data_IF_826674391784
#
_entry.id   IF_826674391784
#
_cell.length_a   1.000
_cell.length_b   1.000
_cell.length_c   1.000
_cell.angle_alpha   90.00
_cell.angle_beta   90.00
_cell.angle_gamma   90.00
#
_symmetry.space_group_name_H-M   'P 1'
#
loop_
_entity.id
_entity.type
_entity.pdbx_description
1 polymer ?
#
# COMPACT_ATOMS: atom_id res chain seq x y z
N UNK A 1 -6.34 -20.14 13.69
CA UNK A 1 -7.89 -18.99 14.44
C UNK A 1 -6.80 -17.94 15.00
N UNK A 2 -6.11 -16.47 14.71
CA UNK A 2 -5.25 -15.67 15.41
C UNK A 2 -5.89 -15.06 16.80
N UNK A 3 -5.19 -14.74 17.45
CA UNK A 3 -5.48 -13.95 19.14
C UNK A 3 -5.76 -12.62 18.52
N UNK A 4 -6.43 -12.02 17.09
CA UNK A 4 -6.88 -10.28 17.31
C UNK A 4 -8.29 -11.04 16.58
N UNK A 5 -9.28 -12.27 16.96
CA UNK A 5 -11.01 -12.10 16.11
C UNK A 5 -11.12 -11.53 17.64
N UNK A 6 -10.92 -11.54 18.56
CA UNK A 6 -11.71 -10.71 19.62
C UNK A 6 -11.54 -9.28 19.52
N UNK A 7 -10.71 -8.59 19.00
CA UNK A 7 -11.01 -7.25 18.89
C UNK A 7 -11.39 -6.24 18.08
N UNK A 8 -11.76 -7.36 16.86
CA UNK A 8 -12.29 -6.28 15.51
C UNK A 8 -13.84 -7.38 14.96
N UNK A 9 -14.49 -6.43 15.46
CA UNK A 9 -15.97 -6.80 14.92
C UNK A 9 -16.29 -7.27 13.53
N UNK A 10 -16.12 -5.66 12.60
CA UNK A 10 -16.18 -6.56 11.28
C UNK A 10 -15.14 -5.04 10.22
N UNK A 11 -14.30 -5.92 9.10
CA UNK A 11 -13.32 -5.68 8.55
C UNK A 11 -13.97 -5.53 6.93
N UNK A 12 -13.12 -4.75 6.27
CA UNK A 12 -13.09 -4.53 4.92
C UNK A 12 -11.50 -4.82 4.31
N UNK A 13 -11.50 -5.53 3.58
CA UNK A 13 -9.74 -5.61 2.79
C UNK A 13 -10.04 -5.57 1.17
N UNK A 14 -8.55 -5.00 0.70
CA UNK A 14 -8.58 -4.83 -0.53
C UNK A 14 -6.97 -5.14 -1.12
N UNK A 15 -6.73 -6.09 -1.99
CA UNK A 15 -5.41 -6.20 -2.59
C UNK A 15 -5.53 -5.31 -4.02
N UNK A 16 -4.84 -4.03 -3.46
CA UNK A 16 -4.58 -3.22 -5.05
C UNK A 16 -3.43 -3.61 -5.17
N UNK A 17 -3.45 -3.67 -6.38
CA UNK A 17 -2.58 -4.23 -7.59
C UNK A 17 -2.37 -2.58 -8.57
N UNK A 18 -1.17 -2.16 -8.83
CA UNK A 18 -0.83 -0.96 -9.52
C UNK A 18 -0.83 -1.16 -11.07
N UNK A 19 -1.75 -0.17 -11.78
CA UNK A 19 -1.09 -0.45 -13.29
C UNK A 19 -0.44 -0.20 -13.79
N UNK A 20 0.09 -0.97 -14.75
CA UNK A 20 1.12 -0.67 -15.99
C UNK A 20 2.66 -0.71 -15.73
N UNK A 21 3.21 -1.54 -14.16
CA UNK A 21 4.61 -1.97 -13.85
C UNK A 21 3.96 -2.57 -12.28
N UNK A 22 4.93 -3.72 -12.95
CA UNK A 22 5.01 -4.86 -12.13
C UNK A 22 5.27 -4.87 -10.89
N UNK A 23 4.09 -4.05 -9.92
CA UNK A 23 4.89 -3.42 -8.34
C UNK A 23 3.60 -4.38 -7.59
N UNK A 24 4.29 -5.01 -5.96
CA UNK A 24 3.75 -6.16 -5.90
C UNK A 24 2.50 -5.50 -4.55
N UNK A 25 1.46 -6.25 -4.96
CA UNK A 25 -0.12 -6.45 -4.18
C UNK A 25 0.25 -5.45 -3.08
N UNK A 26 -0.86 -4.59 -3.05
CA UNK A 26 -0.59 -3.79 -1.59
C UNK A 26 -2.16 -4.07 -0.59
N UNK A 27 -2.35 -4.48 -0.01
CA UNK A 27 -3.23 -4.64 0.80
C UNK A 27 -3.79 -3.73 2.09
N UNK A 28 -5.06 -3.30 1.91
CA UNK A 28 -5.33 -2.28 2.66
C UNK A 28 -6.61 -2.65 3.30
N UNK A 29 -6.60 -2.46 4.80
CA UNK A 29 -7.36 -3.25 5.39
C UNK A 29 -8.16 -1.86 6.39
N UNK A 30 -9.31 -2.03 6.65
CA UNK A 30 -10.64 -1.06 7.23
C UNK A 30 -11.59 -2.09 8.43
N UNK A 31 -11.16 -1.68 9.60
CA UNK A 31 -11.90 -2.72 10.77
C UNK A 31 -12.19 -1.82 11.73
N UNK A 32 -13.51 -2.11 12.17
CA UNK A 32 -14.03 -1.84 13.91
C UNK A 32 -13.82 -2.02 15.02
N UNK A 33 -13.19 -1.46 15.34
CA UNK A 33 -12.67 -2.02 16.59
C UNK A 33 -14.16 -2.35 17.32
N UNK A 34 -14.09 -3.42 17.81
CA UNK A 34 -15.35 -4.21 19.08
C UNK A 34 -15.61 -3.59 20.22
N UNK A 35 -14.89 -2.82 21.06
CA UNK A 35 -14.76 -2.36 22.15
C UNK A 35 -15.37 -0.69 22.25
N UNK A 36 -14.37 0.08 21.12
CA UNK A 36 -14.70 1.36 21.05
C UNK A 36 -15.80 1.86 19.96
N UNK A 37 -15.98 0.76 18.90
CA UNK A 37 -16.75 0.84 17.84
C UNK A 37 -15.56 2.17 16.81
N UNK A 38 -14.81 2.16 16.90
CA UNK A 38 -13.90 2.99 16.24
C UNK A 38 -13.28 2.64 15.03
N UNK A 39 -13.55 3.24 13.54
CA UNK A 39 -12.59 2.65 12.63
C UNK A 39 -11.36 3.20 12.35
N UNK A 40 -10.50 2.06 12.35
CA UNK A 40 -9.03 2.17 12.14
C UNK A 40 -8.56 1.37 10.79
N UNK A 41 -7.61 2.11 10.18
CA UNK A 41 -7.16 1.43 8.32
C UNK A 41 -5.77 0.94 8.79
N UNK A 42 -5.43 -0.42 8.72
CA UNK A 42 -4.21 -0.67 8.13
C UNK A 42 -3.57 0.01 6.64
N UNK A 43 -2.37 0.36 7.13
CA UNK A 43 -1.80 1.01 5.81
C UNK A 43 -0.61 0.33 5.59
N UNK A 44 -0.17 -0.24 4.37
CA UNK A 44 0.66 -0.70 3.87
C UNK A 44 2.24 -0.03 4.56
N UNK A 45 2.99 -0.24 4.86
CA UNK A 45 4.37 0.13 5.90
C UNK A 45 4.51 0.59 6.81
N UNK A 46 2.94 0.89 7.68
CA UNK A 46 2.63 1.15 8.85
C UNK A 46 2.68 -0.33 9.71
N UNK A 47 3.42 0.60 11.12
CA UNK A 47 3.75 -0.78 11.97
C UNK A 47 2.45 -0.61 13.05
N UNK A 48 1.35 0.19 13.23
CA UNK A 48 0.32 0.07 13.86
C UNK A 48 -1.40 0.25 13.03
N UNK A 49 -2.25 0.34 12.85
CA UNK A 49 -3.09 0.83 12.56
C UNK A 49 -3.97 2.23 12.64
N UNK A 50 -4.30 3.53 12.21
CA UNK A 50 -4.07 4.50 12.05
C UNK A 50 -5.58 4.78 12.22
N UNK A 51 -5.79 5.65 12.85
CA UNK A 51 -7.73 6.36 13.00
C UNK A 51 -8.09 6.61 11.99
N UNK A 52 -9.17 6.36 10.96
CA UNK A 52 -9.77 6.44 9.96
C UNK A 52 -9.49 8.20 9.66
N UNK A 53 -9.93 8.89 10.55
CA UNK A 53 -10.03 10.52 10.39
C UNK A 53 -8.91 11.05 10.23
N UNK A 54 -7.82 10.72 10.71
CA UNK A 54 -6.73 11.11 10.62
C UNK A 54 -6.01 10.96 9.47
N UNK A 55 -6.49 10.02 8.25
CA UNK A 55 -6.25 9.63 7.05
C UNK A 55 -6.80 10.18 6.29
N UNK A 56 -7.87 10.58 6.32
CA UNK A 56 -8.31 11.40 5.39
C UNK A 56 -7.97 12.93 5.99
N UNK A 57 -7.62 13.64 6.67
CA UNK A 57 -7.07 14.31 6.94
C UNK A 57 -5.69 14.58 6.63
N UNK A 58 -4.87 13.55 6.47
CA UNK A 58 -3.75 13.86 5.90
C UNK A 58 -4.44 13.38 4.77
N UNK A 59 -5.32 13.36 4.04
CA UNK A 59 -5.23 13.44 2.60
C UNK A 59 -6.05 14.52 1.79
N UNK A 60 -6.13 15.88 2.59
CA UNK A 60 -6.69 16.94 2.53
C UNK A 60 -8.05 16.94 3.21
N UNK A 61 -8.83 16.58 3.51
CA UNK A 61 -9.83 16.39 4.07
C UNK A 61 -10.44 17.28 5.71
N UNK A 62 -10.53 18.45 5.61
CA UNK A 62 -9.84 19.02 7.09
C UNK A 62 -11.69 18.71 7.93
N UNK A 63 -12.18 18.62 6.92
CA UNK A 63 -13.66 19.35 7.67
C UNK A 63 -14.43 17.83 7.94
N UNK A 64 -15.13 17.49 9.42
CA UNK A 64 -15.82 16.40 9.16
C UNK A 64 -16.95 16.07 8.49
N UNK A 65 -17.70 17.21 8.25
CA UNK A 65 -18.62 17.45 7.36
C UNK A 65 -18.05 17.10 6.03
N UNK A 66 -17.20 16.91 5.46
CA UNK A 66 -16.83 17.02 4.25
C UNK A 66 -16.40 15.39 4.01
N UNK A 67 -16.22 14.98 5.19
CA UNK A 67 -15.88 13.53 5.31
C UNK A 67 -16.71 12.34 5.47
N UNK A 68 -17.88 12.99 6.07
CA UNK A 68 -18.91 12.36 6.19
C UNK A 68 -19.89 12.18 4.93
N UNK A 69 -20.09 13.63 4.14
CA UNK A 69 -20.50 13.77 2.78
C UNK A 69 -19.74 12.69 1.90
N UNK A 70 -18.49 12.51 2.10
CA UNK A 70 -17.79 11.71 0.91
C UNK A 70 -17.98 9.76 1.05
N UNK A 71 -17.98 9.90 2.30
CA UNK A 71 -18.58 8.11 2.82
C UNK A 71 -19.84 7.81 2.79
N UNK A 72 -20.88 8.98 2.85
CA UNK A 72 -22.42 8.60 3.20
C UNK A 72 -23.03 9.07 1.90
N UNK A 73 -22.68 10.03 1.41
CA UNK A 73 -23.68 11.53 0.33
C UNK A 73 -23.78 12.12 1.00
N UNK A 74 -25.79 12.45 0.67
CA UNK A 74 -26.58 13.16 1.16
C UNK A 74 -26.71 12.68 2.58
N UNK A 75 -26.38 13.61 3.55
CA UNK A 75 -26.67 13.76 5.12
C UNK A 75 -27.50 13.79 5.12
N UNK A 76 -28.93 13.92 4.66
CA UNK A 76 -30.30 14.82 4.79
C UNK A 76 -31.36 13.71 4.63
N UNK A 77 -30.75 12.81 3.88
CA UNK A 77 -31.14 11.25 3.66
C UNK A 77 -31.55 10.68 5.25
N UNK A 78 -32.57 10.30 5.58
CA UNK A 78 -32.88 9.30 6.89
C UNK A 78 -32.12 8.22 7.04
N UNK A 79 -31.90 7.09 6.26
CA UNK A 79 -30.92 6.19 6.41
C UNK A 79 -29.71 6.73 6.44
N UNK A 80 -29.03 7.84 5.87
CA UNK A 80 -27.69 8.55 6.18
C UNK A 80 -27.49 8.58 7.31
N UNK A 81 -28.52 9.68 7.80
CA UNK A 81 -28.86 10.04 9.26
C UNK A 81 -28.28 9.04 10.65
N UNK A 82 -28.86 8.06 10.51
CA UNK A 82 -28.96 6.63 11.41
C UNK A 82 -27.36 6.50 10.94
N UNK A 83 -27.23 6.11 9.94
CA UNK A 83 -25.76 5.95 10.06
C UNK A 83 -24.25 7.01 10.32
N UNK A 84 -25.18 7.69 10.52
CA UNK A 84 -23.91 8.93 10.80
C UNK A 84 -24.07 8.72 12.07
N UNK A 85 -24.34 8.00 13.45
CA UNK A 85 -24.29 7.76 14.34
C UNK A 85 -23.13 6.26 14.75
N UNK A 86 -22.76 5.37 13.40
CA UNK A 86 -21.93 4.44 13.90
C UNK A 86 -20.28 5.52 13.94
N UNK A 87 -20.06 6.71 13.15
CA UNK A 87 -19.07 7.47 12.71
C UNK A 87 -18.42 8.25 13.61
N UNK A 88 -19.60 8.43 14.78
CA UNK A 88 -19.73 9.38 15.73
C UNK A 88 -18.15 9.44 16.71
N UNK A 89 -18.09 7.99 17.40
CA UNK A 89 -16.89 7.11 17.87
C UNK A 89 -15.51 7.61 17.49
N UNK A 90 -15.31 7.34 16.15
CA UNK A 90 -14.38 7.55 14.84
C UNK A 90 -13.97 9.06 14.93
N UNK A 91 -15.03 9.96 14.43
CA UNK A 91 -14.64 11.29 14.41
C UNK A 91 -14.41 11.70 15.92
N UNK A 92 -14.42 11.37 17.13
CA UNK A 92 -14.05 12.06 18.33
C UNK A 92 -12.59 11.07 18.31
N UNK A 93 -12.52 10.32 18.22
CA UNK A 93 -10.92 9.83 17.81
C UNK A 93 -10.15 10.41 17.19
N UNK A 94 -10.58 10.67 16.28
CA UNK A 94 -9.75 11.78 14.94
C UNK A 94 -9.80 13.43 15.62
N UNK A 95 -10.62 13.76 16.24
CA UNK A 95 -10.76 15.16 16.66
C UNK A 95 -9.26 15.81 17.11
N UNK A 96 -8.63 14.86 17.75
CA UNK A 96 -7.38 15.50 18.60
C UNK A 96 -6.78 16.14 17.46
N UNK A 97 -6.44 15.75 16.34
CA UNK A 97 -5.49 16.27 15.09
C UNK A 97 -6.88 16.89 13.75
N UNK A 98 -6.50 18.25 13.57
CA UNK A 98 -7.21 18.91 12.51
C UNK A 98 -6.92 18.87 11.26
N UNK A 99 -5.63 19.41 11.25
CA UNK A 99 -4.70 19.83 10.09
C UNK A 99 -3.87 19.04 9.45
N UNK A 100 -3.73 19.13 8.12
CA UNK A 100 -3.28 17.84 7.40
C UNK A 100 -1.80 17.79 7.79
N UNK A 101 -1.10 18.67 7.98
CA UNK A 101 0.28 18.82 8.11
C UNK A 101 0.62 17.56 9.60
N UNK A 102 -0.22 18.46 10.51
CA UNK A 102 -0.06 17.61 12.03
C UNK A 102 -0.61 15.91 11.76
N UNK A 103 -1.59 15.41 11.18
CA UNK A 103 -2.08 14.02 10.60
C UNK A 103 -1.03 13.42 10.33
N UNK A 104 0.09 14.21 8.97
CA UNK A 104 0.74 13.27 8.83
C UNK A 104 2.18 13.56 9.27
N UNK A 105 2.47 14.61 10.91
CA UNK A 105 3.30 14.55 11.33
C UNK A 105 3.17 13.26 12.78
N UNK A 106 1.59 13.06 12.73
CA UNK A 106 1.53 12.19 13.56
C UNK A 106 1.82 10.77 13.16
N UNK A 107 1.45 10.77 11.79
CA UNK A 107 1.47 9.53 11.10
C UNK A 107 2.90 8.70 11.26
N UNK A 108 3.79 9.28 11.05
CA UNK A 108 5.10 9.59 10.49
C UNK A 108 5.89 8.59 11.86
N UNK A 109 5.26 8.25 12.82
CA UNK A 109 5.61 8.08 14.27
C UNK A 109 5.68 6.71 14.32
N UNK A 110 4.65 6.12 13.24
CA UNK A 110 4.60 5.01 12.82
C UNK A 110 5.22 3.80 11.51
N UNK A 111 6.01 4.74 11.13
CA UNK A 111 7.00 4.30 9.73
C UNK A 111 8.33 3.92 10.35
N UNK A 112 8.88 3.12 9.34
CA UNK A 112 10.00 2.54 10.03
C UNK A 112 10.84 3.98 9.84
N UNK A 113 11.07 4.45 9.26
CA UNK A 113 12.18 5.71 8.71
C UNK A 113 11.41 7.05 9.39
N UNK A 114 10.50 7.00 10.45
CA UNK A 114 9.96 8.19 11.58
C UNK A 114 10.19 9.50 10.50
N UNK A 115 9.72 9.46 8.97
CA UNK A 115 10.05 10.59 8.67
C UNK A 115 8.65 11.01 7.36
N UNK A 116 8.83 12.51 7.47
CA UNK A 116 7.31 12.75 6.87
C UNK A 116 7.21 12.71 5.04
N UNK A 117 8.55 12.64 4.58
CA UNK A 117 8.63 11.90 3.33
C UNK A 117 8.19 10.27 2.81
N UNK A 118 8.69 10.15 3.81
CA UNK A 118 7.98 8.27 3.78
C UNK A 118 6.26 8.60 3.48
N UNK A 119 5.65 9.48 4.83
CA UNK A 119 4.57 8.94 5.01
C UNK A 119 3.69 9.79 4.12
N UNK A 120 4.48 10.63 3.15
CA UNK A 120 3.95 11.14 2.07
C UNK A 120 4.37 10.44 0.66
N UNK A 121 5.00 9.62 0.63
CA UNK A 121 5.47 8.68 -0.31
C UNK A 121 4.75 7.38 -0.03
N UNK A 122 4.32 6.66 0.83
CA UNK A 122 3.19 5.74 1.17
C UNK A 122 1.93 6.10 0.98
N UNK A 123 1.31 7.15 0.85
CA UNK A 123 -0.04 7.48 0.62
C UNK A 123 0.01 8.32 -0.96
N UNK A 124 1.00 8.64 -1.48
CA UNK A 124 1.17 8.48 -3.36
C UNK A 124 1.08 7.03 -3.72
N UNK A 125 1.94 6.16 -2.93
CA UNK A 125 2.29 5.22 -4.22
C UNK A 125 1.94 3.94 -3.50
N UNK A 126 1.71 3.66 -2.40
CA UNK A 126 1.16 2.20 -1.30
C UNK A 126 -0.10 2.39 -1.07
N UNK A 127 -0.62 3.19 -0.82
CA UNK A 127 -2.19 3.48 -0.30
C UNK A 127 -2.76 3.44 -1.65
N UNK A 128 -3.64 2.21 -2.13
CA UNK A 128 -4.83 2.03 -2.96
C UNK A 128 -3.81 2.21 -4.49
N UNK A 129 -2.68 1.69 -4.88
CA UNK A 129 -2.25 2.23 -5.77
C UNK A 129 -3.08 1.93 -7.05
N UNK A 130 -3.59 1.02 -7.50
CA UNK A 130 -4.42 1.22 -8.46
C UNK A 130 -5.38 2.33 -9.28
N UNK A 131 -5.47 3.02 -7.80
CA UNK A 131 -5.92 4.57 -8.13
C UNK A 131 -5.27 5.46 -8.87
N UNK A 132 -4.18 5.37 -8.51
CA UNK A 132 -2.74 6.17 -8.98
C UNK A 132 -2.60 7.27 -7.52
N UNK A 133 -2.35 8.55 -7.73
CA UNK A 133 -1.53 9.19 -6.91
C UNK A 133 -3.08 10.41 -6.53
N UNK A 134 -3.77 10.24 -7.01
CA UNK A 134 -4.72 11.67 -6.80
C UNK A 134 -5.75 11.17 -5.14
N UNK A 135 -5.09 12.02 -4.38
CA UNK A 135 -6.11 12.07 -2.83
C UNK A 135 -7.45 12.36 -3.26
N UNK A 136 -7.72 12.69 -4.02
CA UNK A 136 -9.40 12.83 -4.22
C UNK A 136 -9.83 11.60 -4.89
N UNK A 137 -9.44 10.94 -5.77
CA UNK A 137 -9.97 9.31 -5.80
C UNK A 137 -9.63 8.59 -4.84
N UNK A 138 -8.54 8.79 -4.41
CA UNK A 138 -8.29 7.60 -2.85
C UNK A 138 -9.24 8.03 -1.85
N UNK A 139 -9.62 9.59 -1.26
CA UNK A 139 -10.43 9.55 -0.07
C UNK A 139 -12.02 9.15 -1.34
N UNK A 140 -12.81 9.10 -2.48
CA UNK A 140 -13.53 8.54 -2.76
C UNK A 140 -13.86 6.96 -2.52
N UNK A 141 -13.11 6.10 -2.89
CA UNK A 141 -12.54 5.05 -2.65
C UNK A 141 -13.02 4.32 -1.44
N UNK A 142 -12.09 4.63 -0.48
CA UNK A 142 -11.99 4.51 1.32
C UNK A 142 -13.30 5.11 1.41
N UNK A 143 -14.18 6.02 1.25
CA UNK A 143 -15.30 6.44 1.78
C UNK A 143 -16.37 5.62 1.27
N UNK A 144 -16.46 4.82 -0.03
CA UNK A 144 -17.08 3.82 -0.51
C UNK A 144 -16.96 2.62 0.18
N UNK A 145 -15.09 2.05 0.52
CA UNK A 145 -14.89 1.05 1.25
C UNK A 145 -16.05 1.04 2.72
N UNK A 146 -15.51 2.15 3.26
CA UNK A 146 -16.43 2.38 4.47
C UNK A 146 -17.94 2.33 4.71
N UNK A 147 -18.54 3.25 3.84
CA UNK A 147 -20.18 3.18 3.66
C UNK A 147 -20.31 1.51 3.34
N UNK A 148 -19.75 0.70 2.47
CA UNK A 148 -19.93 -0.62 2.94
C UNK A 148 -20.11 -1.67 4.08
N UNK A 149 -18.74 -1.00 4.59
CA UNK A 149 -18.57 -1.73 6.34
C UNK A 149 -19.67 -1.33 6.79
N UNK A 150 -19.99 -0.11 6.93
CA UNK A 150 -21.14 0.29 8.05
C UNK A 150 -22.56 -0.32 7.21
N UNK A 151 -22.60 -0.81 6.13
CA UNK A 151 -24.10 -1.10 5.45
C UNK A 151 -23.76 -2.85 6.05
N UNK A 152 -23.07 -3.40 6.12
CA UNK A 152 -22.72 -4.35 6.28
C UNK A 152 -22.79 -5.02 8.23
N UNK A 153 -22.46 -4.02 9.10
CA UNK A 153 -22.72 -3.54 10.26
C UNK A 153 -24.14 -3.55 10.51
N UNK A 154 -24.88 -2.87 9.71
CA UNK A 154 -26.39 -2.94 10.38
C UNK A 154 -27.13 -3.63 9.35
N UNK A 155 -26.46 -4.80 8.80
CA UNK A 155 -27.28 -6.04 8.38
C UNK A 155 -27.86 -5.34 6.94
N UNK A 156 -27.58 -4.53 6.20
CA UNK A 156 -28.45 -3.64 5.29
C UNK A 156 -27.57 -4.63 4.13
N UNK A 157 -26.54 -5.03 4.11
CA UNK A 157 -25.66 -5.54 3.13
C UNK A 157 -25.15 -7.17 3.69
N UNK A 158 -25.00 -8.62 3.10
CA UNK A 158 -24.49 -9.59 3.53
C UNK A 158 -23.43 -9.44 3.42
N UNK A 159 -22.85 -10.60 4.82
CA UNK A 159 -21.06 -10.83 4.59
C UNK A 159 -21.04 -11.46 2.90
N UNK A 160 -19.73 -10.74 2.50
CA UNK A 160 -19.47 -11.24 1.57
C UNK A 160 -18.50 -12.62 2.09
N UNK A 161 -18.67 -13.37 1.02
CA UNK A 161 -17.58 -15.02 1.04
C UNK A 161 -16.07 -14.93 1.16
N UNK A 162 -15.27 -14.82 1.92
CA UNK A 162 -13.24 -14.28 1.54
C UNK A 162 -13.20 -14.99 0.30
N UNK A 163 -13.62 -16.57 0.62
CA UNK A 163 -13.48 -17.58 -0.66
C UNK A 163 -13.68 -17.32 -1.75
N UNK A 164 -14.82 -16.90 -1.65
CA UNK A 164 -15.41 -16.77 -3.18
C UNK A 164 -14.55 -16.44 -4.49
N UNK A 165 -14.62 -17.14 -5.52
CA UNK A 165 -13.78 -16.90 -6.79
C UNK A 165 -14.70 -15.65 -7.10
N UNK A 166 -15.81 -15.33 -7.20
CA UNK A 166 -16.36 -14.20 -7.75
C UNK A 166 -14.98 -12.74 -7.25
N UNK A 167 -14.33 -13.06 -6.11
CA UNK A 167 -13.61 -12.24 -5.64
C UNK A 167 -12.23 -12.06 -5.57
N UNK A 168 -12.12 -13.29 -6.22
CA UNK A 168 -10.56 -13.93 -6.51
C UNK A 168 -10.15 -13.94 -7.04
N UNK A 169 -8.41 -13.06 -7.42
CA UNK A 169 -7.48 -12.86 -8.27
C UNK A 169 -7.41 -14.14 -9.11
N UNK A 170 -7.04 -14.48 -10.48
CA UNK A 170 -6.71 -16.00 -10.91
C UNK A 170 -5.38 -15.55 -11.59
N UNK A 171 -4.43 -15.82 -11.16
CA UNK A 171 -2.68 -15.29 -11.65
C UNK A 171 -2.50 -16.25 -13.02
N UNK A 172 -2.67 -16.20 -14.20
CA UNK A 172 -2.15 -16.89 -15.18
C UNK A 172 -0.64 -17.02 -15.12
N UNK A 173 -0.39 -18.63 -15.30
CA UNK A 173 1.15 -18.84 -15.76
C UNK A 173 2.20 -18.10 -16.45
N UNK A 174 1.70 -17.01 -17.72
CA UNK A 174 2.32 -16.42 -17.97
C UNK A 174 2.49 -15.12 -17.40
N UNK A 175 1.44 -14.41 -16.20
CA UNK A 175 1.79 -13.40 -15.64
C UNK A 175 2.79 -13.76 -14.39
N UNK A 176 3.00 -14.98 -14.05
CA UNK A 176 3.26 -15.36 -12.90
C UNK A 176 5.20 -15.76 -13.89
N UNK A 177 5.33 -16.25 -14.99
CA UNK A 177 6.82 -16.43 -15.71
C UNK A 177 7.23 -14.95 -15.98
N UNK A 178 6.35 -13.99 -16.24
CA UNK A 178 6.51 -12.66 -16.48
C UNK A 178 7.01 -11.82 -15.17
N UNK A 179 6.66 -12.48 -14.35
CA UNK A 179 7.25 -11.73 -12.69
C UNK A 179 8.52 -12.43 -12.16
N UNK A 180 8.16 -13.07 -12.14
CA UNK A 180 9.72 -14.25 -12.35
C UNK A 180 10.95 -13.40 -12.96
N UNK A 181 10.99 -14.11 -14.11
CA UNK A 181 11.86 -13.05 -15.24
C UNK A 181 11.88 -11.77 -14.88
N UNK A 182 11.12 -10.84 -14.52
CA UNK A 182 11.55 -9.37 -14.01
C UNK A 182 12.47 -9.28 -12.78
N UNK A 183 12.17 -10.43 -12.07
CA UNK A 183 12.47 -10.56 -10.52
C UNK A 183 14.23 -11.10 -10.88
N UNK A 184 14.43 -11.82 -11.24
CA UNK A 184 15.39 -12.30 -11.91
C UNK A 184 16.33 -11.51 -12.65
N UNK A 185 16.11 -10.65 -13.33
CA UNK A 185 16.20 -9.47 -14.37
C UNK A 185 17.40 -8.50 -13.53
N UNK A 186 16.35 -8.25 -12.57
CA UNK A 186 16.48 -6.78 -11.64
C UNK A 186 17.53 -7.64 -11.08
N UNK A 187 17.71 -8.79 -10.88
CA UNK A 187 19.04 -9.31 -9.63
C UNK A 187 20.06 -9.39 -10.49
N UNK A 188 20.30 -9.88 -11.63
CA UNK A 188 20.95 -9.73 -12.70
C UNK A 188 21.72 -8.88 -12.97
N UNK A 189 20.76 -7.74 -13.22
CA UNK A 189 21.16 -6.17 -13.54
C UNK A 189 22.62 -5.65 -12.16
N UNK A 190 21.79 -5.91 -10.69
CA UNK A 190 22.73 -5.61 -9.88
C UNK A 190 23.92 -6.25 -9.94
N UNK A 191 23.86 -7.31 -10.42
CA UNK A 191 24.88 -8.41 -9.79
C UNK A 191 25.89 -7.95 -11.21
N UNK A 192 25.68 -7.32 -12.35
CA UNK A 192 26.35 -6.54 -13.04
C UNK A 192 27.23 -5.90 -12.34
N UNK A 193 26.00 -4.69 -12.32
CA UNK A 193 26.62 -3.29 -11.15
C UNK A 193 27.81 -3.67 -10.47
N UNK A 194 27.26 -4.54 -9.86
CA UNK A 194 28.17 -4.97 -8.50
C UNK A 194 30.07 -4.79 -8.96
N UNK A 195 29.86 -6.12 -9.87
CA UNK A 195 30.95 -6.53 -10.49
C UNK A 195 31.70 -5.44 -11.07
N UNK A 196 31.29 -4.43 -12.12
CA UNK A 196 31.88 -3.48 -12.68
C UNK A 196 32.09 -2.63 -11.73
N UNK A 197 31.51 -2.18 -10.57
CA UNK A 197 31.60 -1.76 -8.94
C UNK A 197 33.56 -2.15 -8.40
N UNK A 198 33.49 -3.33 -8.64
CA UNK A 198 34.59 -4.26 -8.04
C UNK A 198 35.66 -4.05 -9.18
N UNK A 199 35.54 -4.34 -10.44
CA UNK A 199 36.71 -4.42 -11.41
C UNK A 199 37.42 -3.12 -11.07
N UNK A 200 36.34 -1.61 -11.52
CA UNK A 200 36.86 -0.36 -11.38
C UNK A 200 37.22 -0.20 -9.66
N UNK A 201 37.15 -0.94 -8.67
CA UNK A 201 37.88 -0.85 -7.18
C UNK A 201 38.87 -1.09 -7.36
N UNK A 202 39.12 -2.66 -8.01
CA UNK A 202 40.25 -3.26 -7.73
C UNK A 202 41.56 -2.56 -8.60
N UNK A 203 41.43 -2.15 -10.32
CA UNK A 203 42.18 -1.67 -10.72
C UNK A 203 41.71 0.11 -11.37
N UNK A 204 41.58 0.83 -10.16
CA UNK A 204 41.51 2.28 -10.32
C UNK A 204 42.47 3.02 -10.85
N UNK A 205 43.95 2.73 -10.82
CA UNK A 205 44.75 2.98 -11.18
C UNK A 205 44.93 3.03 -13.11
N UNK A 206 44.90 1.97 -13.09
CA UNK A 206 43.90 1.89 -14.53
C UNK A 206 42.86 2.15 -15.60
N UNK A 207 42.28 2.72 -15.14
CA UNK A 207 40.63 3.22 -15.41
C UNK A 207 40.43 5.01 -14.86
N UNK A 208 41.27 5.26 -14.37
CA UNK A 208 41.55 6.89 -14.02
C UNK A 208 41.27 7.71 -15.10
N UNK A 209 41.82 7.62 -16.10
CA UNK A 209 42.01 8.08 -17.46
C UNK A 209 41.01 7.40 -18.76
N UNK A 210 40.44 6.05 -18.29
CA UNK A 210 39.68 5.40 -19.35
C UNK A 210 38.94 4.47 -19.12
N UNK A 211 37.90 5.13 -18.46
CA UNK A 211 36.35 4.37 -18.03
C UNK A 211 35.73 3.65 -19.19
N UNK A 212 35.83 3.81 -20.45
CA UNK A 212 35.21 3.23 -20.89
C UNK A 212 36.21 1.47 -21.56
N UNK A 213 37.02 1.38 -21.25
CA UNK A 213 38.34 0.22 -21.31
C UNK A 213 37.62 -0.54 -19.78
N UNK A 214 36.88 -0.37 -18.88
CA UNK A 214 36.34 -1.62 -17.46
C UNK A 214 35.88 -2.66 -18.19
N UNK A 215 35.19 -2.46 -19.23
CA UNK A 215 34.43 -3.78 -19.58
C UNK A 215 35.77 -4.12 -20.85
N UNK A 216 36.56 -5.74 -21.19
CA UNK A 216 37.47 -6.06 -22.07
C UNK A 216 37.45 -7.18 -22.44
N UNK A 217 37.24 -8.07 -23.25
CA UNK A 217 37.71 -9.67 -23.70
C UNK A 217 37.90 -10.19 -22.73
N UNK A 218 38.46 -9.80 -21.50
CA UNK A 218 38.80 -10.58 -20.33
C UNK A 218 38.06 -10.79 -19.54
N UNK A 219 37.31 -9.94 -19.24
CA UNK A 219 36.09 -9.73 -18.39
C UNK A 219 35.04 -9.90 -18.31
N UNK A 220 34.37 -9.27 -19.76
CA UNK A 220 33.47 -9.33 -20.61
C UNK A 220 32.49 -10.46 -19.56
N UNK A 221 33.05 -12.04 -19.95
CA UNK A 221 32.55 -13.02 -19.47
C UNK A 221 31.76 -13.59 -17.94
N UNK A 222 32.93 -12.83 -17.41
CA UNK A 222 32.57 -12.71 -15.84
C UNK A 222 31.51 -11.64 -15.13
N UNK A 223 31.75 -10.41 -15.73
CA UNK A 223 30.84 -9.54 -15.97
C UNK A 223 29.47 -9.60 -15.86
N UNK A 224 29.09 -10.68 -17.18
CA UNK A 224 27.77 -10.96 -17.69
C UNK A 224 27.39 -12.23 -17.65
N UNK A 225 28.13 -12.71 -16.41
CA UNK A 225 28.07 -14.15 -16.45
C UNK A 225 25.91 -14.46 -15.62
N UNK A 226 25.38 -15.42 -16.64
CA UNK A 226 24.14 -14.87 -16.49
C UNK A 226 23.85 -16.45 -16.19
N UNK A 227 24.57 -16.57 -15.33
CA UNK A 227 24.40 -18.72 -15.25
C UNK A 227 22.90 -18.59 -13.68
N UNK A 228 23.30 -17.42 -13.10
CA UNK A 228 22.23 -17.52 -11.67
C UNK A 228 21.17 -16.95 -12.33
N UNK A 229 21.11 -16.09 -13.78
CA UNK A 229 19.62 -15.86 -13.66
C UNK A 229 18.61 -17.07 -14.60
N UNK A 230 19.26 -17.62 -15.31
CA UNK A 230 19.00 -18.85 -16.04
C UNK A 230 18.60 -19.81 -15.21
N UNK A 231 19.37 -20.03 -14.15
CA UNK A 231 19.14 -20.97 -12.64
C UNK A 231 17.60 -20.56 -12.49
N UNK A 232 17.92 -19.28 -11.84
CA UNK A 232 16.30 -18.75 -11.35
C UNK A 232 15.11 -19.25 -12.13
N UNK A 233 15.49 -19.04 -13.31
CA UNK A 233 14.10 -19.42 -14.01
C UNK A 233 13.86 -20.46 -14.43
N UNK A 234 14.41 -21.59 -14.21
CA UNK A 234 14.58 -23.37 -14.74
C UNK A 234 14.09 -23.63 -13.66
N UNK A 235 14.40 -23.17 -12.21
CA UNK A 235 14.51 -24.10 -11.14
C UNK A 235 12.65 -24.01 -10.52
N UNK A 236 12.03 -22.70 -11.09
CA UNK A 236 10.40 -22.31 -10.67
C UNK A 236 9.82 -22.96 -11.69
#
# INVERSE_FOLDING_TARGET
QSVNDDYISHSVNIKSVPQGKFKYPKTTDISIKKKTETLEERLPGFSEKIPLFIIFRALGYESDKEILELILGDLEDEVNKELIGELIPSIYEGSILYDSISCIKYMRQFTKGSSVSEVIHILNTELLPHIGTSYTNKGYFLGHMIKKLIYNKKGLILNTDRDSFAYKRVDLSGFLLAGLFRDSFIQYQRDIKIKIDSEYRFNKSTYINDVDNIINDSNIKEIFNSNRFVSDILKS
#
